data_IF_873746298411
#
_entry.id   IF_873746298411
#
_cell.length_a   1.000
_cell.length_b   1.000
_cell.length_c   1.000
_cell.angle_alpha   90.00
_cell.angle_beta   90.00
_cell.angle_gamma   90.00
#
_symmetry.space_group_name_H-M   'P 1'
#
loop_
_entity.id
_entity.type
_entity.pdbx_description
1 polymer ?
#
# COMPACT_ATOMS: atom_id res chain seq x y z
N UNK A 1 -15.39 -2.02 -94.53
CA UNK A 1 -15.25 -3.20 -93.10
C UNK A 1 -14.44 -2.44 -92.27
N UNK A 2 -14.50 -2.33 -90.69
CA UNK A 2 -14.11 -1.87 -89.89
C UNK A 2 -12.92 -2.87 -89.71
N UNK A 3 -11.71 -2.98 -89.13
CA UNK A 3 -11.04 -4.11 -88.94
C UNK A 3 -11.18 -3.79 -87.62
N UNK A 4 -11.79 -5.04 -86.79
CA UNK A 4 -11.27 -5.62 -85.91
C UNK A 4 -10.50 -5.52 -85.01
N UNK A 5 -9.06 -4.71 -84.46
CA UNK A 5 -8.24 -4.99 -84.18
C UNK A 5 -8.17 -5.88 -82.73
N UNK A 6 -7.75 -7.49 -83.01
CA UNK A 6 -8.11 -8.58 -81.86
C UNK A 6 -7.24 -7.73 -80.67
N UNK A 7 -8.27 -7.44 -79.59
CA UNK A 7 -7.85 -6.78 -78.09
C UNK A 7 -7.27 -8.08 -77.42
N UNK A 8 -6.86 -9.28 -77.70
CA UNK A 8 -7.27 -10.47 -76.86
C UNK A 8 -5.85 -10.83 -76.45
N UNK A 9 -4.87 -10.08 -76.70
CA UNK A 9 -3.66 -10.16 -76.21
C UNK A 9 -3.09 -8.92 -75.13
N UNK A 10 -3.89 -8.12 -74.52
CA UNK A 10 -3.28 -7.26 -74.39
C UNK A 10 -4.23 -7.52 -72.91
N UNK A 11 -5.24 -8.22 -72.85
CA UNK A 11 -6.05 -8.60 -71.93
C UNK A 11 -5.58 -9.66 -70.95
N UNK A 12 -4.57 -10.36 -71.69
CA UNK A 12 -3.69 -11.35 -70.93
C UNK A 12 -2.51 -10.57 -69.90
N UNK A 13 -1.75 -9.87 -70.72
CA UNK A 13 -0.70 -8.74 -70.09
C UNK A 13 -1.31 -8.81 -68.56
N UNK A 14 -2.66 -7.94 -68.75
CA UNK A 14 -2.97 -7.14 -67.73
C UNK A 14 -3.62 -8.23 -66.65
N UNK A 15 -4.20 -9.48 -67.08
CA UNK A 15 -4.76 -10.19 -66.18
C UNK A 15 -3.15 -10.86 -65.75
N UNK A 16 -2.29 -11.18 -66.19
CA UNK A 16 -0.94 -12.01 -65.43
C UNK A 16 -0.57 -10.57 -64.02
N UNK A 17 -0.16 -9.31 -64.77
CA UNK A 17 0.27 -8.30 -63.91
C UNK A 17 -0.71 -8.50 -62.82
N UNK A 18 -2.32 -8.45 -63.09
CA UNK A 18 -3.32 -8.26 -61.93
C UNK A 18 -2.84 -9.22 -60.66
N UNK A 19 -2.77 -10.38 -61.22
CA UNK A 19 -2.10 -12.00 -60.55
C UNK A 19 -1.40 -11.84 -59.83
N UNK A 20 -0.09 -11.35 -60.48
CA UNK A 20 1.22 -11.03 -59.57
C UNK A 20 0.74 -10.14 -58.47
N UNK A 21 0.05 -8.73 -58.71
CA UNK A 21 0.13 -8.10 -57.71
C UNK A 21 -0.73 -8.72 -56.41
N UNK A 22 -2.12 -9.14 -56.66
CA UNK A 22 -3.03 -10.24 -55.80
C UNK A 22 -1.96 -10.92 -54.79
N UNK A 23 -1.51 -12.20 -55.81
CA UNK A 23 -0.20 -12.84 -54.91
C UNK A 23 0.51 -11.95 -53.85
N UNK A 24 1.01 -10.72 -54.58
CA UNK A 24 2.18 -9.63 -53.49
C UNK A 24 1.52 -9.26 -52.16
N UNK A 25 0.19 -8.94 -52.64
CA UNK A 25 -0.96 -8.32 -51.83
C UNK A 25 -1.37 -9.48 -50.71
N UNK A 26 -1.47 -10.98 -51.12
CA UNK A 26 -1.74 -11.60 -50.03
C UNK A 26 -0.44 -12.39 -49.47
N UNK A 27 0.47 -12.33 -50.40
CA UNK A 27 2.23 -12.66 -49.17
C UNK A 27 2.53 -11.95 -48.36
N UNK A 28 2.14 -9.90 -48.41
CA UNK A 28 2.63 -9.40 -47.61
C UNK A 28 1.37 -9.78 -46.54
N UNK A 29 0.10 -9.70 -46.55
CA UNK A 29 -0.91 -10.31 -45.81
C UNK A 29 -0.28 -11.19 -44.50
N UNK A 30 0.59 -12.35 -45.13
CA UNK A 30 0.76 -13.53 -44.45
C UNK A 30 1.84 -13.25 -43.69
N UNK A 31 2.91 -12.97 -43.81
CA UNK A 31 4.09 -12.23 -43.18
C UNK A 31 3.42 -11.26 -42.26
N UNK A 32 2.58 -10.59 -42.26
CA UNK A 32 2.11 -8.96 -41.68
C UNK A 32 1.71 -10.24 -40.55
N UNK A 33 0.42 -11.04 -40.71
CA UNK A 33 -0.22 -11.72 -39.38
C UNK A 33 0.59 -11.94 -39.04
N UNK A 34 1.60 -13.32 -39.42
CA UNK A 34 3.10 -13.43 -38.74
C UNK A 34 3.64 -13.22 -37.41
N UNK A 35 4.17 -11.72 -38.08
CA UNK A 35 4.80 -11.02 -37.44
C UNK A 35 3.28 -10.29 -36.22
N UNK A 36 2.56 -9.89 -36.39
CA UNK A 36 1.34 -9.76 -35.45
C UNK A 36 1.13 -10.46 -34.45
N UNK A 37 0.94 -11.77 -34.70
CA UNK A 37 0.88 -12.40 -34.18
C UNK A 37 2.40 -13.23 -33.16
N UNK A 38 3.40 -13.30 -33.88
CA UNK A 38 4.26 -13.25 -32.97
C UNK A 38 4.56 -12.00 -31.99
N UNK A 39 4.12 -10.85 -32.40
CA UNK A 39 4.37 -9.82 -31.34
C UNK A 39 3.65 -9.95 -30.55
N UNK A 40 2.33 -10.30 -30.14
CA UNK A 40 0.94 -10.85 -29.32
C UNK A 40 2.11 -11.74 -28.03
N UNK A 41 2.47 -12.78 -28.58
CA UNK A 41 3.24 -13.82 -28.06
C UNK A 41 4.33 -13.44 -27.30
N UNK A 42 5.44 -12.50 -27.65
CA UNK A 42 6.34 -12.27 -27.29
C UNK A 42 5.89 -11.56 -25.79
N UNK A 43 5.17 -10.80 -26.38
CA UNK A 43 4.43 -9.71 -25.45
C UNK A 43 3.80 -10.29 -24.32
N UNK A 44 3.37 -11.13 -24.18
CA UNK A 44 2.57 -12.21 -23.10
C UNK A 44 3.75 -12.86 -22.61
N UNK A 45 4.64 -13.46 -23.04
CA UNK A 45 6.17 -13.83 -22.79
C UNK A 45 6.91 -12.99 -21.85
N UNK A 46 6.76 -11.66 -22.32
CA UNK A 46 7.71 -10.64 -21.93
C UNK A 46 6.58 -10.36 -20.07
N UNK A 47 5.53 -10.26 -20.19
CA UNK A 47 4.42 -9.96 -19.27
C UNK A 47 4.62 -10.77 -18.04
N UNK A 48 4.92 -12.17 -18.01
CA UNK A 48 4.94 -13.09 -17.65
C UNK A 48 6.14 -13.64 -17.12
N UNK A 49 6.65 -13.13 -17.60
CA UNK A 49 9.01 -13.32 -17.34
C UNK A 49 8.81 -12.32 -16.49
N UNK A 50 7.89 -11.20 -16.19
CA UNK A 50 8.62 -9.79 -15.54
C UNK A 50 7.91 -10.32 -13.98
N UNK A 51 6.68 -10.54 -14.18
CA UNK A 51 6.08 -11.13 -13.09
C UNK A 51 6.86 -12.26 -12.58
N UNK A 52 6.97 -13.23 -13.18
CA UNK A 52 7.87 -14.45 -12.27
C UNK A 52 9.27 -13.67 -11.23
N UNK A 53 9.67 -12.61 -12.49
CA UNK A 53 11.00 -11.97 -12.45
C UNK A 53 10.87 -11.03 -10.90
N UNK A 54 9.81 -10.33 -11.10
CA UNK A 54 9.62 -9.62 -9.64
C UNK A 54 9.30 -10.61 -8.17
N UNK A 55 8.52 -11.50 -8.63
CA UNK A 55 8.37 -12.39 -7.63
C UNK A 55 9.58 -13.28 -7.12
N UNK A 56 10.37 -13.54 -7.89
CA UNK A 56 11.78 -14.02 -7.21
C UNK A 56 12.39 -13.33 -6.61
N UNK A 57 12.48 -12.18 -7.46
CA UNK A 57 13.15 -11.19 -6.42
C UNK A 57 12.63 -10.90 -5.03
N UNK A 58 11.37 -10.80 -5.18
CA UNK A 58 10.49 -10.41 -3.79
C UNK A 58 10.85 -11.74 -2.87
N UNK A 59 10.87 -12.50 -3.13
CA UNK A 59 10.84 -14.21 -2.68
C UNK A 59 12.48 -14.03 -1.71
N UNK A 60 13.90 -13.65 -2.80
CA UNK A 60 15.14 -13.51 -2.47
C UNK A 60 15.36 -12.42 -1.32
N UNK A 61 15.17 -11.46 -1.23
CA UNK A 61 14.76 -10.18 -0.74
C UNK A 61 14.74 -10.58 0.78
N UNK A 62 13.41 -11.25 1.06
CA UNK A 62 13.24 -11.70 2.55
C UNK A 62 13.72 -12.60 3.04
N UNK A 63 14.63 -13.02 2.31
CA UNK A 63 15.62 -14.47 2.96
C UNK A 63 16.91 -13.98 3.09
N UNK A 64 16.81 -13.96 4.67
CA UNK A 64 18.13 -13.52 5.26
C UNK A 64 19.57 -14.08 5.31
N UNK A 65 19.35 -15.39 4.26
CA UNK A 65 20.50 -16.82 4.29
C UNK A 65 20.97 -15.47 2.67
N UNK A 66 20.29 -14.66 1.98
CA UNK A 66 20.83 -14.31 1.09
C UNK A 66 21.72 -13.34 0.47
N UNK A 67 22.10 -13.13 -0.36
CA UNK A 67 23.22 -11.82 -0.86
C UNK A 67 22.26 -11.02 -1.72
N UNK A 68 21.66 -9.94 -1.53
CA UNK A 68 20.83 -8.68 -1.59
C UNK A 68 21.89 -7.72 -2.37
N UNK A 69 23.01 -7.41 -2.45
CA UNK A 69 24.04 -6.46 -3.12
C UNK A 69 24.39 -6.92 -3.76
N UNK A 70 25.09 -6.30 -4.79
CA UNK A 70 24.10 -5.39 -5.56
C UNK A 70 22.51 -5.53 -5.79
N UNK A 71 22.04 -4.83 -5.58
CA UNK A 71 20.62 -4.86 -5.90
C UNK A 71 20.53 -4.63 -7.76
N UNK A 72 21.08 -4.03 -8.18
CA UNK A 72 21.19 -3.79 -9.54
C UNK A 72 21.58 -5.44 -9.97
N UNK A 73 20.73 -5.64 -11.44
CA UNK A 73 20.69 -6.20 -12.48
C UNK A 73 20.47 -6.37 -13.53
N UNK A 74 21.37 -6.71 -15.01
CA UNK A 74 22.95 -7.08 -14.31
C UNK A 74 23.68 -5.95 -13.64
N UNK A 75 24.78 -6.46 -12.83
CA UNK A 75 25.58 -5.61 -12.08
C UNK A 75 26.57 -5.13 -12.91
N UNK A 76 26.65 -3.36 -12.78
CA UNK A 76 27.53 -2.65 -13.91
C UNK A 76 29.07 -2.95 -12.91
N UNK A 77 29.20 -3.84 -11.84
CA UNK A 77 30.73 -3.76 -11.71
C UNK A 77 30.24 -5.32 -10.44
N UNK A 78 31.51 -6.42 -10.74
CA UNK A 78 31.43 -7.73 -10.13
C UNK A 78 30.08 -8.55 -10.47
N UNK A 79 30.40 -9.89 -8.99
CA UNK A 79 29.53 -10.89 -9.77
C UNK A 79 28.15 -10.23 -9.37
N UNK A 80 27.29 -11.00 -9.76
CA UNK A 80 25.25 -10.51 -9.42
C UNK A 80 25.20 -11.28 -8.00
N UNK A 81 24.51 -10.76 -7.11
CA UNK A 81 24.05 -10.67 -6.09
C UNK A 81 22.70 -12.15 -6.26
N UNK A 82 22.93 -13.00 -5.54
CA UNK A 82 21.86 -13.76 -5.13
C UNK A 82 20.38 -13.35 -5.69
N UNK A 83 19.83 -11.91 -5.80
CA UNK A 83 18.61 -11.42 -5.95
C UNK A 83 18.41 -11.61 -7.60
N UNK A 84 19.91 -10.84 -8.09
CA UNK A 84 19.96 -10.79 -9.42
C UNK A 84 19.99 -12.12 -10.24
N UNK A 85 20.71 -13.02 -9.79
CA UNK A 85 20.28 -14.79 -10.30
C UNK A 85 19.00 -14.92 -10.00
N UNK A 86 18.66 -14.83 -8.96
CA UNK A 86 16.95 -15.67 -8.98
C UNK A 86 16.47 -14.41 -9.66
N UNK A 87 16.30 -13.63 -10.12
CA UNK A 87 15.14 -12.87 -11.11
C UNK A 87 15.38 -12.99 -12.35
N UNK A 88 16.78 -13.27 -12.95
CA UNK A 88 17.28 -13.57 -14.48
C UNK A 88 16.86 -14.96 -14.40
N UNK A 89 17.10 -16.23 -13.70
CA UNK A 89 16.61 -17.02 -14.17
C UNK A 89 15.29 -17.40 -14.00
N UNK A 90 14.57 -16.69 -12.83
CA UNK A 90 13.03 -17.07 -13.08
C UNK A 90 12.33 -15.92 -14.34
N UNK A 91 12.87 -15.15 -15.06
CA UNK A 91 12.48 -14.58 -16.49
C UNK A 91 12.89 -15.32 -17.33
N UNK A 92 13.74 -16.04 -17.34
CA UNK A 92 14.40 -16.79 -18.73
C UNK A 92 13.80 -18.22 -18.39
N UNK A 93 13.20 -19.05 -17.43
CA UNK A 93 12.77 -19.94 -17.20
C UNK A 93 11.28 -20.10 -17.96
N UNK A 94 10.39 -18.81 -17.43
CA UNK A 94 9.39 -18.37 -17.92
C UNK A 94 9.20 -17.93 -19.22
N UNK A 95 10.12 -16.94 -20.02
CA UNK A 95 10.22 -16.58 -21.52
C UNK A 95 10.53 -18.02 -22.04
N UNK A 96 11.58 -19.13 -21.97
CA UNK A 96 11.01 -20.40 -22.20
C UNK A 96 10.26 -21.11 -22.55
N UNK A 97 9.75 -21.18 -21.46
CA UNK A 97 8.20 -21.78 -21.24
C UNK A 97 7.18 -21.66 -22.22
N UNK A 98 7.39 -20.06 -22.73
CA UNK A 98 6.35 -19.08 -23.61
C UNK A 98 7.28 -19.43 -25.41
N UNK A 99 8.28 -20.12 -24.93
CA UNK A 99 8.75 -20.25 -26.55
C UNK A 99 9.95 -19.49 -27.09
N UNK A 100 10.49 -18.61 -25.92
CA UNK A 100 11.35 -17.76 -26.38
C UNK A 100 12.85 -18.10 -25.76
N UNK A 101 13.72 -18.34 -25.12
CA UNK A 101 14.46 -19.65 -25.08
C UNK A 101 16.07 -18.96 -24.54
N UNK A 102 16.06 -18.03 -25.07
CA UNK A 102 17.43 -16.71 -25.18
C UNK A 102 18.50 -17.00 -26.20
N UNK A 103 18.17 -17.94 -27.21
CA UNK A 103 19.13 -18.47 -27.95
C UNK A 103 19.92 -17.56 -29.27
N UNK A 104 20.21 -16.66 -28.78
CA UNK A 104 20.27 -15.52 -29.60
C UNK A 104 20.73 -15.65 -30.88
N UNK A 105 19.61 -16.37 -31.79
CA UNK A 105 19.65 -16.46 -33.00
C UNK A 105 18.08 -16.50 -33.20
N UNK A 106 16.75 -17.04 -32.35
CA UNK A 106 15.70 -16.34 -33.08
C UNK A 106 14.92 -15.92 -31.93
N UNK A 107 15.85 -15.56 -31.01
CA UNK A 107 15.22 -14.33 -30.09
C UNK A 107 16.13 -13.77 -28.73
N UNK A 108 16.14 -13.61 -28.35
CA UNK A 108 16.99 -12.66 -26.96
C UNK A 108 16.10 -12.10 -25.67
N UNK A 109 16.35 -12.63 -24.77
CA UNK A 109 15.61 -12.07 -23.36
C UNK A 109 16.76 -11.31 -22.46
N UNK A 110 16.30 -10.36 -22.17
CA UNK A 110 17.24 -9.45 -21.48
C UNK A 110 15.86 -8.62 -20.45
N UNK A 111 16.80 -8.81 -19.28
CA UNK A 111 16.58 -8.89 -17.93
C UNK A 111 17.10 -7.81 -17.08
N UNK A 112 16.25 -6.65 -16.81
CA UNK A 112 16.84 -5.64 -15.82
C UNK A 112 16.07 -5.23 -14.31
N UNK A 113 17.02 -4.72 -13.51
CA UNK A 113 16.59 -4.13 -12.63
C UNK A 113 17.75 -2.92 -11.65
N UNK A 114 17.52 -2.08 -11.79
CA UNK A 114 16.34 -1.21 -12.40
C UNK A 114 16.30 -1.49 -13.64
N UNK A 115 15.26 -0.82 -14.41
CA UNK A 115 14.45 -0.54 -15.93
C UNK A 115 15.53 -0.03 -16.28
N UNK A 116 15.58 0.00 -17.28
CA UNK A 116 17.27 0.71 -18.16
C UNK A 116 16.28 1.65 -19.01
N UNK A 117 14.74 2.12 -18.94
CA UNK A 117 14.11 3.21 -19.69
C UNK A 117 13.03 3.53 -19.25
N UNK A 118 11.78 4.32 -19.24
CA UNK A 118 10.85 4.43 -18.98
C UNK A 118 10.03 5.09 -17.84
N UNK A 119 9.28 5.64 -17.44
CA UNK A 119 9.18 6.19 -15.99
C UNK A 119 9.55 5.63 -14.96
N UNK A 120 10.08 4.01 -14.50
CA UNK A 120 10.54 3.28 -13.74
C UNK A 120 12.18 3.28 -13.71
N UNK A 121 12.56 4.07 -14.36
CA UNK A 121 14.00 3.88 -14.67
C UNK A 121 14.58 4.46 -12.97
N UNK A 122 15.47 3.35 -12.98
CA UNK A 122 16.14 3.76 -11.48
C UNK A 122 15.98 3.47 -10.42
N UNK A 123 14.54 3.11 -10.26
CA UNK A 123 14.36 2.33 -9.31
C UNK A 123 14.30 0.96 -9.07
N UNK A 124 14.78 0.94 -8.12
CA UNK A 124 15.14 -1.04 -7.58
C UNK A 124 14.18 -1.65 -7.46
N UNK A 125 13.05 -0.90 -7.04
CA UNK A 125 11.42 -1.83 -7.01
C UNK A 125 10.90 -2.41 -7.89
N UNK A 126 11.63 -2.23 -9.38
CA UNK A 126 10.75 -2.14 -10.42
C UNK A 126 12.19 -3.30 -11.41
N UNK A 127 11.51 -4.22 -12.23
CA UNK A 127 12.17 -5.27 -12.97
C UNK A 127 11.61 -5.28 -14.39
N UNK A 128 12.31 -5.22 -15.33
CA UNK A 128 11.92 -4.80 -16.78
C UNK A 128 12.77 -6.28 -17.51
N UNK A 129 11.79 -6.76 -18.21
CA UNK A 129 12.16 -8.14 -19.21
C UNK A 129 12.07 -7.40 -20.51
N UNK A 130 13.01 -7.10 -21.72
CA UNK A 130 12.89 -7.06 -22.85
C UNK A 130 13.14 -8.51 -23.72
N UNK A 131 12.36 -8.96 -24.61
CA UNK A 131 12.26 -9.81 -25.65
C UNK A 131 11.80 -9.03 -26.85
N UNK A 132 13.39 -9.65 -27.68
CA UNK A 132 13.51 -8.96 -29.04
C UNK A 132 13.21 -10.74 -29.56
N UNK A 133 12.28 -10.60 -30.82
CA UNK A 133 12.31 -11.95 -31.07
C UNK A 133 12.35 -11.67 -32.98
N UNK A 134 12.97 -12.73 -33.64
CA UNK A 134 13.19 -12.92 -35.57
C UNK A 134 11.97 -14.06 -35.93
N UNK A 135 11.48 -12.92 -36.91
CA UNK A 135 10.33 -13.54 -37.45
C UNK A 135 10.47 -14.01 -38.69
N UNK A 136 10.90 -15.48 -39.43
CA UNK A 136 11.14 -15.64 -40.72
C UNK A 136 10.08 -15.46 -41.69
N UNK A 137 10.32 -14.71 -43.00
CA UNK A 137 9.24 -14.14 -43.68
C UNK A 137 8.93 -15.72 -44.73
N UNK A 138 7.76 -15.34 -45.28
CA UNK A 138 7.87 -16.12 -46.79
C UNK A 138 7.85 -15.79 -47.97
N UNK A 139 7.05 -14.92 -47.96
CA UNK A 139 6.69 -14.06 -49.01
C UNK A 139 7.59 -12.57 -49.14
N UNK A 140 7.84 -12.30 -48.33
CA UNK A 140 8.94 -10.79 -48.52
C UNK A 140 9.88 -11.04 -49.08
N UNK A 141 10.72 -12.49 -48.54
CA UNK A 141 12.16 -12.84 -48.91
C UNK A 141 12.35 -12.52 -50.16
N UNK A 142 11.12 -13.06 -51.19
CA UNK A 142 10.99 -12.05 -52.75
C UNK A 142 11.94 -11.26 -52.97
N UNK A 143 11.62 -10.00 -52.10
CA UNK A 143 12.04 -8.84 -52.57
C UNK A 143 13.35 -8.51 -51.41
N UNK A 144 13.84 -9.66 -51.17
CA UNK A 144 15.26 -9.60 -50.31
C UNK A 144 14.88 -9.46 -48.81
N UNK A 145 13.74 -9.45 -47.88
CA UNK A 145 13.47 -9.52 -46.72
C UNK A 145 12.88 -10.89 -45.92
N UNK A 146 14.34 -11.67 -45.73
CA UNK A 146 13.85 -12.58 -45.24
C UNK A 146 13.76 -13.12 -43.14
N UNK A 147 13.89 -11.69 -43.06
CA UNK A 147 13.12 -12.10 -41.54
C UNK A 147 12.58 -10.61 -41.21
N UNK A 148 11.71 -10.14 -39.87
CA UNK A 148 11.57 -9.13 -39.56
C UNK A 148 11.54 -9.61 -37.77
N UNK A 149 11.74 -8.21 -36.75
CA UNK A 149 11.99 -8.61 -35.58
C UNK A 149 10.88 -7.42 -35.35
N UNK A 150 10.54 -8.52 -33.92
CA UNK A 150 9.52 -7.44 -33.08
C UNK A 150 10.66 -7.53 -31.66
N UNK A 151 10.18 -5.64 -30.92
CA UNK A 151 10.67 -6.00 -29.71
C UNK A 151 9.82 -5.49 -29.00
N UNK A 152 9.39 -6.19 -27.65
CA UNK A 152 8.61 -5.83 -26.62
C UNK A 152 9.51 -5.95 -25.44
N UNK A 153 8.44 -4.71 -24.44
CA UNK A 153 9.02 -4.98 -23.22
C UNK A 153 7.89 -4.77 -22.06
N UNK A 154 8.10 -5.51 -20.78
CA UNK A 154 6.95 -5.54 -19.87
C UNK A 154 8.08 -4.77 -18.47
N UNK A 155 7.46 -4.18 -17.86
CA UNK A 155 7.49 -3.78 -16.36
C UNK A 155 6.67 -4.54 -14.87
N UNK A 156 7.62 -4.48 -14.19
CA UNK A 156 6.77 -5.45 -13.17
C UNK A 156 7.47 -4.77 -11.67
N UNK A 157 6.27 -4.51 -10.57
CA UNK A 157 6.73 -4.08 -9.25
C UNK A 157 7.08 -5.21 -8.85
N UNK A 158 8.34 -5.25 -7.67
CA UNK A 158 8.15 -6.15 -6.62
C UNK A 158 8.61 -5.53 -5.30
N UNK A 159 7.49 -4.81 -4.40
CA UNK A 159 7.88 -3.78 -3.72
C UNK A 159 7.40 -5.17 -2.39
N UNK A 160 8.22 -5.23 -1.57
CA UNK A 160 8.05 -5.55 -0.44
C UNK A 160 7.47 -5.27 0.44
N UNK A 161 6.56 -5.97 1.40
CA UNK A 161 6.11 -5.35 3.27
C UNK A 161 7.39 -3.96 3.61
N UNK A 162 6.16 -3.11 4.00
CA UNK A 162 7.17 -2.10 4.72
C UNK A 162 6.45 -1.55 5.46
N UNK A 163 6.77 -0.86 7.02
CA UNK A 163 6.17 0.22 7.66
C UNK A 163 5.73 0.94 7.30
N UNK A 164 4.00 1.29 7.39
CA UNK A 164 3.55 2.16 6.88
C UNK A 164 4.28 3.64 7.52
N UNK A 165 4.28 4.36 6.72
CA UNK A 165 4.76 5.91 6.50
C UNK A 165 6.33 5.74 7.13
N UNK A 166 6.85 4.76 6.82
CA UNK A 166 8.59 4.28 6.87
C UNK A 166 8.67 4.40 8.62
N UNK A 167 7.40 3.48 9.29
CA UNK A 167 7.29 3.20 10.65
C UNK A 167 7.39 4.86 11.64
N UNK A 168 7.33 6.18 11.52
CA UNK A 168 6.15 7.19 11.83
C UNK A 168 5.41 6.45 12.97
N UNK A 169 5.43 6.30 13.96
CA UNK A 169 4.52 6.29 15.21
C UNK A 169 3.44 6.96 14.89
N UNK A 170 3.50 8.12 14.98
CA UNK A 170 2.23 9.14 14.52
C UNK A 170 2.34 10.20 13.16
N UNK A 171 1.17 10.23 12.40
CA UNK A 171 1.14 10.57 10.95
C UNK A 171 0.12 11.53 11.11
N UNK A 172 0.48 12.81 11.03
CA UNK A 172 -0.55 13.46 10.40
C UNK A 172 -0.31 14.32 8.86
N UNK A 173 -1.39 14.57 8.11
CA UNK A 173 -1.74 14.50 7.15
C UNK A 173 -2.25 15.10 6.01
N UNK A 174 -2.54 15.91 6.76
CA UNK A 174 -2.75 17.48 6.05
C UNK A 174 -1.98 18.66 5.82
N UNK A 175 -2.02 18.56 4.09
CA UNK A 175 -0.50 19.42 3.78
C UNK A 175 -0.88 20.79 4.31
N UNK A 176 -2.36 21.24 4.43
CA UNK A 176 -2.80 22.78 4.44
C UNK A 176 -3.44 23.22 5.71
N UNK A 177 -2.89 22.69 7.00
CA UNK A 177 -3.83 23.15 7.95
C UNK A 177 -3.84 24.94 8.28
N UNK A 178 -4.93 24.64 8.92
CA UNK A 178 -5.37 26.15 9.80
C UNK A 178 -4.14 26.04 10.99
N UNK A 179 -3.31 27.29 10.69
CA UNK A 179 -2.44 28.09 11.13
C UNK A 179 -2.65 28.49 12.82
N UNK A 180 -3.44 28.25 13.17
CA UNK A 180 -4.76 28.39 14.73
C UNK A 180 -3.91 26.87 15.12
N UNK A 181 -4.23 25.73 14.40
CA UNK A 181 -4.38 24.89 15.29
C UNK A 181 -3.43 23.86 14.67
N UNK A 182 -2.69 24.04 13.65
CA UNK A 182 -1.37 23.07 13.14
C UNK A 182 -2.20 21.89 12.57
N UNK A 183 -1.58 20.98 11.61
CA UNK A 183 -1.63 19.84 11.44
C UNK A 183 -1.26 18.48 12.69
N UNK A 184 -0.03 18.59 13.23
CA UNK A 184 -0.17 18.27 14.41
C UNK A 184 0.79 19.58 15.52
N UNK A 185 -0.05 19.10 16.66
CA UNK A 185 -0.52 20.16 17.84
C UNK A 185 0.01 18.91 19.28
N UNK A 186 1.05 19.84 19.84
CA UNK A 186 0.91 19.00 21.18
C UNK A 186 0.84 20.55 22.08
N UNK A 187 -0.25 20.04 23.33
CA UNK A 187 -0.28 20.62 24.04
C UNK A 187 -0.25 20.10 25.64
N UNK A 188 -0.87 20.74 26.59
CA UNK A 188 -1.03 20.19 27.71
C UNK A 188 -0.20 20.62 29.08
N UNK A 189 0.14 19.60 30.12
CA UNK A 189 1.03 20.16 31.07
C UNK A 189 1.45 18.52 31.73
N UNK A 190 0.97 17.82 30.88
CA UNK A 190 1.52 16.11 31.43
C UNK A 190 3.26 15.68 30.74
N UNK A 191 3.79 14.65 30.00
CA UNK A 191 4.59 13.96 29.64
C UNK A 191 3.65 13.34 28.55
N UNK A 192 4.91 13.43 27.39
CA UNK A 192 4.50 12.47 25.94
C UNK A 192 5.72 11.83 25.88
N UNK A 193 5.50 10.44 26.34
CA UNK A 193 6.69 9.89 25.77
C UNK A 193 6.59 8.76 23.95
N UNK A 194 7.62 8.90 23.53
CA UNK A 194 7.78 8.34 22.46
C UNK A 194 8.78 7.43 22.46
N UNK A 195 8.56 6.20 22.10
CA UNK A 195 9.73 4.90 21.37
C UNK A 195 9.34 4.05 20.28
N UNK A 196 10.27 3.94 19.90
CA UNK A 196 10.50 3.83 18.71
C UNK A 196 10.46 4.85 17.56
N UNK A 197 9.33 4.17 16.15
CA UNK A 197 9.23 5.57 15.02
C UNK A 197 9.15 7.25 16.08
N UNK A 198 8.84 7.64 14.81
CA UNK A 198 8.90 8.88 14.83
C UNK A 198 7.49 9.98 14.64
N UNK A 199 7.58 11.59 14.77
CA UNK A 199 6.50 12.10 14.26
C UNK A 199 6.92 12.44 12.49
N UNK A 200 5.21 11.91 11.65
CA UNK A 200 5.42 12.19 10.40
C UNK A 200 4.43 13.51 10.10
N UNK A 201 4.81 14.86 9.57
CA UNK A 201 3.91 15.63 9.90
C UNK A 201 3.82 16.21 8.62
N UNK A 202 2.82 15.40 7.46
CA UNK A 202 2.50 15.61 5.77
C UNK A 202 2.77 17.36 5.72
N UNK A 203 2.93 18.17 6.20
CA UNK A 203 2.80 19.93 5.58
C UNK A 203 4.07 20.35 5.41
N UNK A 204 3.82 21.39 4.18
CA UNK A 204 5.17 22.32 3.87
C UNK A 204 4.54 23.55 4.65
N UNK A 205 3.31 24.05 5.31
CA UNK A 205 3.74 25.24 6.13
C UNK A 205 4.53 25.12 7.43
N UNK A 206 4.53 26.24 7.78
CA UNK A 206 5.24 26.63 8.93
C UNK A 206 4.59 26.74 10.28
N UNK A 207 3.60 26.37 9.92
CA UNK A 207 2.53 25.81 11.14
C UNK A 207 1.94 24.71 11.22
N UNK A 208 2.60 23.45 10.72
CA UNK A 208 2.42 22.22 10.28
C UNK A 208 2.44 21.69 11.79
N UNK A 209 3.77 21.89 12.39
CA UNK A 209 3.91 21.35 14.18
C UNK A 209 3.54 22.52 14.69
N UNK A 210 2.84 22.20 15.74
CA UNK A 210 3.01 23.64 16.71
C UNK A 210 3.13 22.47 18.10
N UNK A 211 3.88 23.46 19.18
CA UNK A 211 3.69 23.07 20.88
C UNK A 211 3.05 24.51 21.15
N UNK A 212 2.13 24.43 21.40
CA UNK A 212 1.10 25.57 22.31
C UNK A 212 1.56 25.86 23.60
N UNK A 213 2.11 24.84 24.38
CA UNK A 213 2.01 24.72 25.77
C UNK A 213 3.66 24.10 25.96
N UNK A 214 4.62 25.33 27.03
CA UNK A 214 5.96 24.60 27.30
C UNK A 214 5.67 24.06 28.61
N UNK A 215 4.56 23.67 29.32
CA UNK A 215 4.59 22.93 30.65
C UNK A 215 4.37 21.62 29.66
N UNK A 216 4.38 21.35 28.82
CA UNK A 216 3.90 19.68 28.25
C UNK A 216 5.94 18.82 27.88
N UNK A 217 6.19 18.10 28.60
CA UNK A 217 7.45 17.57 28.18
C UNK A 217 6.97 16.41 26.88
N UNK A 218 7.87 16.79 26.26
CA UNK A 218 7.84 15.93 25.18
C UNK A 218 9.25 15.13 25.27
N UNK A 219 8.98 13.68 25.43
CA UNK A 219 10.66 12.92 25.37
C UNK A 219 10.24 11.91 24.21
N UNK A 220 11.46 11.94 23.26
CA UNK A 220 11.62 10.88 21.80
C UNK A 220 12.60 10.09 22.35
N UNK A 221 12.77 8.53 22.36
CA UNK A 221 13.35 8.04 22.71
C UNK A 221 13.90 7.20 21.60
N UNK A 222 14.59 7.46 20.40
CA UNK A 222 15.08 6.70 19.15
C UNK A 222 14.31 7.40 18.40
N UNK A 223 13.24 8.12 18.04
CA UNK A 223 12.52 8.78 16.90
C UNK A 223 12.67 9.76 16.44
N UNK A 224 12.56 10.79 15.65
CA UNK A 224 12.64 12.35 15.39
C UNK A 224 11.50 13.03 14.57
N UNK A 225 10.79 14.23 14.76
CA UNK A 225 9.98 15.05 14.44
C UNK A 225 10.46 14.99 12.48
N UNK A 226 9.85 14.70 11.93
CA UNK A 226 9.92 14.82 10.36
C UNK A 226 8.92 15.65 9.81
N UNK A 227 9.25 16.65 8.96
CA UNK A 227 8.33 17.37 8.20
C UNK A 227 8.02 17.71 6.48
N UNK A 228 7.13 17.57 6.06
CA UNK A 228 7.51 17.46 4.27
C UNK A 228 8.00 19.28 4.29
N UNK A 229 7.49 20.18 4.93
CA UNK A 229 8.08 21.11 4.39
C UNK A 229 8.91 22.28 5.48
N UNK A 230 9.27 23.31 5.47
CA UNK A 230 10.33 24.35 6.68
C UNK A 230 9.36 24.66 7.50
N UNK A 231 10.03 24.31 8.88
CA UNK A 231 9.54 23.93 10.18
C UNK A 231 8.72 25.26 10.80
N UNK A 232 7.66 25.19 11.18
CA UNK A 232 7.70 25.02 12.97
C UNK A 232 7.29 25.86 13.47
N UNK A 233 6.22 26.07 13.87
CA UNK A 233 6.23 27.40 15.27
C UNK A 233 6.51 26.98 16.67
N UNK A 234 7.15 26.16 16.91
CA UNK A 234 8.08 25.53 18.49
C UNK A 234 8.13 27.40 19.39
N UNK A 235 7.25 26.77 19.78
CA UNK A 235 7.64 27.77 21.18
C UNK A 235 8.42 27.50 22.48
N UNK A 236 8.98 26.22 22.30
CA UNK A 236 9.24 25.13 23.60
C UNK A 236 10.17 24.54 23.19
N UNK A 237 11.20 24.76 22.71
CA UNK A 237 12.77 24.17 22.77
C UNK A 237 13.52 22.54 22.42
N UNK A 238 11.80 21.64 22.08
CA UNK A 238 12.61 20.20 22.47
C UNK A 238 11.42 19.60 21.27
N UNK A 239 12.03 18.58 21.03
CA UNK A 239 13.16 18.61 19.90
C UNK A 239 13.12 19.32 18.39
N UNK A 240 13.84 19.91 18.14
CA UNK A 240 13.74 20.53 16.46
C UNK A 240 13.19 19.34 15.74
N UNK A 241 12.07 19.15 14.96
CA UNK A 241 11.76 18.61 13.52
C UNK A 241 12.80 19.08 12.53
N UNK A 242 13.11 17.65 11.84
CA UNK A 242 13.97 17.76 10.54
C UNK A 242 13.21 17.59 9.26
N UNK A 243 13.58 18.91 8.26
CA UNK A 243 12.78 18.30 7.23
C UNK A 243 12.91 17.10 6.78
N UNK A 244 12.19 16.64 5.79
CA UNK A 244 12.14 15.38 4.80
C UNK A 244 12.69 15.70 3.80
N UNK A 245 13.84 14.97 3.43
CA UNK A 245 14.73 15.00 1.91
C UNK A 245 14.70 14.01 1.12
N UNK A 246 14.33 13.86 0.00
CA UNK A 246 13.64 15.07 -0.61
C UNK A 246 12.42 15.41 -0.24
N UNK A 247 11.50 16.72 -0.17
CA UNK A 247 10.67 16.80 0.32
C UNK A 247 9.55 16.24 -0.03
N UNK A 248 8.82 15.07 0.32
CA UNK A 248 8.08 13.98 -0.42
C UNK A 248 6.54 14.49 0.36
N UNK A 249 5.37 15.24 -0.63
CA UNK A 249 4.59 15.48 0.36
C UNK A 249 3.49 14.17 -0.06
N UNK A 250 2.69 13.50 1.40
CA UNK A 250 1.83 12.32 0.69
C UNK A 250 1.01 12.86 -0.39
N UNK A 251 0.54 12.02 -1.19
CA UNK A 251 -0.29 12.36 -2.24
C UNK A 251 -1.68 12.75 -1.11
N UNK A 252 -2.53 13.38 -1.60
CA UNK A 252 -3.77 14.18 -0.95
C UNK A 252 -5.07 12.82 -1.28
N UNK A 253 -5.19 11.29 -1.50
CA UNK A 253 -5.51 10.41 -1.62
C UNK A 253 -4.43 9.70 -0.85
N UNK A 254 -4.90 8.66 0.31
CA UNK A 254 -3.92 7.97 1.18
C UNK A 254 -4.85 6.61 0.65
N UNK A 255 -4.22 5.63 0.55
CA UNK A 255 -5.01 4.58 -0.30
C UNK A 255 -6.00 3.62 0.97
N UNK A 256 -7.04 3.81 0.84
CA UNK A 256 -8.05 2.76 2.04
C UNK A 256 -7.87 1.64 1.90
N UNK A 257 -7.75 0.88 3.04
CA UNK A 257 -8.13 -0.49 2.77
C UNK A 257 -9.48 -1.11 2.16
N UNK A 258 -9.23 -2.22 1.36
CA UNK A 258 -10.64 -2.85 0.75
C UNK A 258 -11.42 -2.93 2.20
N UNK A 259 -12.71 -3.16 1.62
CA UNK A 259 -14.22 -3.19 2.74
C UNK A 259 -14.29 -4.00 3.08
N UNK A 260 -14.08 -4.55 4.28
CA UNK A 260 -14.46 -5.90 4.72
C UNK A 260 -15.59 -6.69 3.74
N UNK A 261 -15.36 -8.20 4.04
CA UNK A 261 -16.63 -9.00 3.72
C UNK A 261 -17.41 -8.96 4.84
N UNK A 262 -17.03 -8.53 6.31
CA UNK A 262 -17.74 -9.03 7.24
C UNK A 262 -18.68 -7.59 7.47
N UNK A 263 -18.51 -6.71 6.22
CA UNK A 263 -19.47 -5.30 6.05
C UNK A 263 -20.54 -5.95 5.42
N UNK A 264 -20.52 -7.14 5.13
CA UNK A 264 -21.84 -7.49 4.53
C UNK A 264 -22.64 -9.08 5.39
N UNK A 265 -21.99 -9.00 6.27
CA UNK A 265 -22.34 -10.37 7.21
C UNK A 265 -22.87 -9.75 8.29
N UNK A 266 -24.33 -10.35 8.70
CA UNK A 266 -24.76 -9.86 9.90
C UNK A 266 -23.90 -10.40 10.92
N UNK A 267 -23.71 -9.94 11.95
CA UNK A 267 -23.30 -10.46 13.51
C UNK A 267 -23.83 -11.55 13.82
N UNK A 268 -22.75 -12.55 14.69
CA UNK A 268 -23.63 -13.66 15.02
C UNK A 268 -24.57 -12.67 16.76
N UNK A 269 -25.60 -13.42 17.00
CA UNK A 269 -25.95 -13.04 18.53
C UNK A 269 -24.85 -13.13 19.34
N UNK A 270 -24.41 -11.85 20.25
CA UNK A 270 -23.93 -11.99 21.39
C UNK A 270 -23.89 -13.73 22.60
N UNK A 271 -23.41 -13.85 23.27
CA UNK A 271 -23.49 -15.06 24.02
C UNK A 271 -23.13 -14.56 25.34
N UNK A 272 -23.84 -15.24 26.54
CA UNK A 272 -23.29 -14.77 27.81
C UNK A 272 -22.85 -16.33 28.16
N UNK A 273 -21.48 -17.14 28.03
CA UNK A 273 -21.69 -18.39 28.79
C UNK A 273 -21.40 -17.96 30.04
N UNK A 274 -22.33 -19.00 30.49
CA UNK A 274 -21.81 -19.02 32.09
C UNK A 274 -22.81 -18.06 33.08
N UNK A 275 -23.89 -17.49 32.52
CA UNK A 275 -24.62 -16.52 32.88
C UNK A 275 -24.06 -15.44 33.82
N UNK A 276 -24.36 -14.32 34.05
CA UNK A 276 -23.61 -13.36 34.85
C UNK A 276 -23.55 -12.36 33.67
N UNK A 277 -22.35 -11.51 33.73
CA UNK A 277 -21.97 -10.38 33.96
C UNK A 277 -21.12 -9.84 32.39
N UNK A 278 -20.42 -11.41 31.97
CA UNK A 278 -19.77 -11.85 30.91
C UNK A 278 -19.94 -11.73 29.55
N UNK A 279 -20.14 -11.16 28.68
CA UNK A 279 -20.50 -11.34 27.39
C UNK A 279 -19.29 -11.44 26.14
N UNK A 280 -19.55 -12.62 25.36
CA UNK A 280 -18.75 -12.03 24.15
C UNK A 280 -19.66 -11.47 23.16
N UNK A 281 -18.97 -11.22 22.30
CA UNK A 281 -19.41 -10.15 21.05
C UNK A 281 -18.76 -11.04 19.86
N UNK A 282 -19.37 -11.45 18.53
CA UNK A 282 -18.41 -11.80 17.55
C UNK A 282 -18.48 -11.30 16.39
N UNK A 283 -17.53 -11.01 15.34
CA UNK A 283 -17.27 -10.20 14.14
C UNK A 283 -18.54 -10.30 13.38
N UNK A 284 -18.38 -9.48 12.67
CA UNK A 284 -19.69 -9.41 11.55
C UNK A 284 -20.40 -7.69 11.46
N UNK A 285 -21.57 -7.45 10.86
CA UNK A 285 -21.45 -5.71 10.94
C UNK A 285 -22.63 -5.17 11.70
N UNK A 286 -22.38 -4.36 12.14
CA UNK A 286 -23.19 -3.49 13.63
C UNK A 286 -23.36 -2.16 12.75
N UNK A 287 -24.55 -2.37 13.35
CA UNK A 287 -25.36 -0.51 13.15
C UNK A 287 -25.04 0.01 14.72
N UNK A 288 -25.01 -0.60 15.68
CA UNK A 288 -24.88 -0.19 16.92
C UNK A 288 -23.93 -0.90 17.32
N UNK A 289 -22.53 -0.26 17.96
CA UNK A 289 -21.77 -1.34 18.60
C UNK A 289 -21.05 -0.56 19.80
N UNK A 290 -20.76 -1.48 20.75
CA UNK A 290 -21.48 -2.98 20.76
C UNK A 290 -22.70 -2.84 21.09
N UNK A 291 -23.87 -4.04 20.47
CA UNK A 291 -24.71 -3.62 20.47
C UNK A 291 -25.56 -3.44 21.14
N UNK A 292 -26.74 -2.23 21.52
CA UNK A 292 -27.35 -1.82 22.57
C UNK A 292 -28.29 -2.32 23.30
N UNK A 293 -28.28 -2.16 24.68
CA UNK A 293 -28.96 -3.20 25.25
C UNK A 293 -28.36 -4.36 25.95
N UNK A 294 -27.19 -4.88 25.01
CA UNK A 294 -26.22 -6.23 25.89
C UNK A 294 -25.68 -5.13 27.03
N UNK A 295 -24.86 -3.90 26.53
CA UNK A 295 -24.08 -3.11 27.02
C UNK A 295 -25.13 -1.92 27.79
N UNK A 296 -24.94 -2.20 29.46
CA UNK A 296 -25.25 -1.43 30.61
C UNK A 296 -24.20 -1.71 31.61
N UNK A 297 -24.13 -0.65 32.53
CA UNK A 297 -23.04 -0.53 33.40
C UNK A 297 -22.95 -2.26 34.09
N UNK A 298 -21.37 -2.65 34.25
CA UNK A 298 -21.15 -3.67 34.91
C UNK A 298 -21.16 -5.06 33.90
N UNK A 299 -21.15 -4.94 32.37
CA UNK A 299 -20.62 -5.90 31.77
C UNK A 299 -18.68 -5.95 31.83
N UNK A 300 -18.81 -7.33 31.43
CA UNK A 300 -17.40 -7.67 30.97
C UNK A 300 -17.41 -7.80 29.50
N UNK A 301 -17.07 -7.15 28.69
CA UNK A 301 -17.11 -7.36 27.05
C UNK A 301 -15.79 -7.90 26.31
N UNK A 302 -16.20 -9.37 26.03
CA UNK A 302 -15.19 -10.09 25.18
C UNK A 302 -15.50 -9.82 23.79
N UNK A 303 -14.25 -9.55 22.73
CA UNK A 303 -14.56 -9.40 21.39
C UNK A 303 -13.73 -10.50 21.41
N UNK A 304 -14.24 -11.10 20.13
CA UNK A 304 -13.87 -13.00 20.09
C UNK A 304 -13.23 -12.24 18.78
N UNK A 305 -11.78 -12.77 17.65
CA UNK A 305 -11.08 -13.07 17.38
C UNK A 305 -12.09 -12.08 15.95
N UNK A 306 -11.21 -11.59 14.93
CA UNK A 306 -11.51 -11.10 14.07
C UNK A 306 -12.29 -10.17 13.52
N UNK A 307 -12.75 -9.07 12.51
CA UNK A 307 -13.20 -7.99 11.55
C UNK A 307 -14.74 -7.55 12.26
N UNK A 308 -14.95 -6.16 12.92
CA UNK A 308 -16.20 -5.67 13.17
C UNK A 308 -16.31 -4.65 12.38
N UNK A 309 -17.47 -4.45 11.51
CA UNK A 309 -18.09 -3.74 10.83
C UNK A 309 -18.75 -2.79 11.15
N UNK A 310 -18.64 -1.08 11.47
CA UNK A 310 -19.46 -0.55 12.20
C UNK A 310 -19.77 0.36 11.65
N UNK A 311 -21.44 0.36 11.14
CA UNK A 311 -22.00 1.10 10.33
C UNK A 311 -23.19 2.47 11.35
N UNK A 312 -22.01 3.46 12.49
CA UNK A 312 -22.33 3.87 13.28
C UNK A 312 -21.44 4.73 13.58
N UNK A 313 -21.64 5.57 14.26
CA UNK A 313 -20.73 6.24 15.34
C UNK A 313 -20.35 5.37 16.37
N UNK A 314 -19.06 5.49 16.55
CA UNK A 314 -18.46 4.48 17.85
C UNK A 314 -18.27 5.75 18.98
N UNK A 315 -19.35 5.11 19.81
CA UNK A 315 -19.20 6.13 21.09
C UNK A 315 -19.06 5.03 21.97
N UNK A 316 -18.09 5.26 22.90
CA UNK A 316 -17.37 4.21 24.02
C UNK A 316 -17.19 5.74 25.41
N UNK A 317 -18.09 6.00 26.25
CA UNK A 317 -18.26 7.07 27.23
C UNK A 317 -18.47 6.46 28.73
N UNK A 318 -17.86 6.85 29.77
CA UNK A 318 -18.45 6.71 31.06
C UNK A 318 -18.27 5.49 31.33
N UNK A 319 -19.52 4.83 31.72
CA UNK A 319 -19.72 3.59 32.48
C UNK A 319 -20.13 2.32 31.34
N UNK A 320 -20.00 2.29 29.85
CA UNK A 320 -20.43 1.38 28.90
C UNK A 320 -20.39 -0.05 29.57
N UNK A 321 -19.46 -0.33 30.14
CA UNK A 321 -18.98 -1.25 30.81
C UNK A 321 -18.06 -1.71 31.45
N UNK A 322 -17.75 -2.17 32.53
CA UNK A 322 -16.78 -2.43 33.63
C UNK A 322 -15.42 -2.90 32.77
N UNK A 323 -14.95 -3.98 31.85
CA UNK A 323 -14.16 -4.00 31.34
C UNK A 323 -14.35 -4.56 29.60
N UNK A 324 -13.22 -3.85 28.53
CA UNK A 324 -13.44 -4.32 27.35
C UNK A 324 -12.23 -5.22 26.81
N UNK A 325 -12.14 -6.60 26.23
CA UNK A 325 -11.08 -7.17 26.31
C UNK A 325 -11.33 -7.37 24.73
N UNK A 326 -10.23 -7.20 23.89
CA UNK A 326 -9.88 -7.66 22.26
C UNK A 326 -8.78 -8.13 22.54
N UNK A 327 -8.25 -8.56 23.60
CA UNK A 327 -6.43 -9.00 22.79
C UNK A 327 -6.81 -10.30 22.39
N UNK A 328 -7.75 -11.11 21.97
CA UNK A 328 -7.38 -12.28 21.31
C UNK A 328 -7.31 -11.88 19.17
N UNK A 329 -7.15 -10.64 19.24
CA UNK A 329 -6.64 -9.59 17.78
C UNK A 329 -8.16 -9.67 17.12
N UNK A 330 -8.27 -8.22 17.16
CA UNK A 330 -9.44 -7.72 16.81
C UNK A 330 -9.46 -6.78 15.73
N UNK A 331 -9.71 -6.13 14.33
CA UNK A 331 -9.88 -5.21 13.56
C UNK A 331 -11.88 -4.33 13.41
N UNK A 332 -11.49 -3.14 14.09
CA UNK A 332 -12.82 -2.32 13.91
C UNK A 332 -12.76 -1.21 12.94
N UNK A 333 -13.67 -1.91 11.79
CA UNK A 333 -14.03 -0.77 10.83
C UNK A 333 -14.88 -0.42 10.92
N UNK A 334 -14.96 1.22 10.69
CA UNK A 334 -15.87 2.12 10.64
C UNK A 334 -16.02 2.84 9.41
N UNK A 335 -17.48 2.78 8.83
CA UNK A 335 -17.94 3.17 7.71
C UNK A 335 -17.91 4.39 7.48
N UNK A 336 -17.83 4.97 6.25
CA UNK A 336 -18.18 6.69 5.84
C UNK A 336 -18.78 7.38 6.15
N UNK A 337 -18.42 8.41 6.80
CA UNK A 337 -19.69 9.68 7.39
C UNK A 337 -20.00 9.42 8.95
N UNK A 338 -18.94 8.38 9.44
CA UNK A 338 -19.02 8.22 11.23
C UNK A 338 -17.69 8.65 11.27
N UNK A 339 -18.02 8.74 12.94
CA UNK A 339 -16.50 8.76 13.72
C UNK A 339 -16.39 7.97 15.22
N UNK A 340 -15.21 8.66 15.50
CA UNK A 340 -15.24 7.85 17.29
C UNK A 340 -14.84 8.25 18.11
N UNK A 341 -15.11 7.91 19.48
CA UNK A 341 -14.75 8.75 20.63
C UNK A 341 -14.85 7.90 22.00
N UNK A 342 -13.55 7.38 22.07
CA UNK A 342 -13.51 6.72 23.45
C UNK A 342 -12.89 7.45 24.30
N UNK A 343 -13.78 7.02 25.17
CA UNK A 343 -13.85 8.26 26.88
C UNK A 343 -14.34 7.28 27.76
N UNK A 344 -13.07 6.63 28.22
CA UNK A 344 -14.28 5.47 29.78
C UNK A 344 -12.89 5.32 30.56
N UNK A 345 -13.60 5.25 31.78
CA UNK A 345 -13.23 4.96 33.24
C UNK A 345 -12.70 4.01 33.07
N UNK A 346 -13.01 2.70 32.04
CA UNK A 346 -12.86 1.33 32.63
C UNK A 346 -11.29 0.88 31.80
N UNK A 347 -10.78 -0.76 31.76
CA UNK A 347 -9.97 -1.18 31.51
C UNK A 347 -10.43 -1.09 30.06
N UNK A 348 -9.97 -1.53 29.30
CA UNK A 348 -10.01 -1.36 27.87
C UNK A 348 -8.98 -2.10 27.19
N UNK A 349 -8.41 -3.32 26.98
CA UNK A 349 -7.31 -3.82 25.83
C UNK A 349 -7.93 -4.06 24.79
N UNK A 350 -7.46 -3.72 23.40
CA UNK A 350 -7.46 -3.90 21.77
C UNK A 350 -6.15 -4.23 21.26
N UNK A 351 -5.78 -5.59 21.04
CA UNK A 351 -5.15 -5.75 20.11
C UNK A 351 -5.88 -6.15 18.61
N UNK A 352 -4.18 -5.63 17.82
CA UNK A 352 -4.78 -5.97 16.07
C UNK A 352 -4.47 -7.62 15.95
N UNK A 353 -5.39 -7.88 14.79
CA UNK A 353 -4.86 -9.39 14.11
C UNK A 353 -3.56 -9.46 13.92
N UNK A 354 -3.42 -10.37 14.34
CA UNK A 354 -1.27 -10.62 13.48
C UNK A 354 -1.86 -11.30 12.25
N UNK A 355 -2.47 -11.57 11.58
CA UNK A 355 -2.82 -12.79 10.70
C UNK A 355 -4.37 -11.85 9.74
N UNK A 356 -3.90 -12.21 8.20
CA UNK A 356 -4.84 -11.93 7.72
C UNK A 356 -5.20 -10.59 6.67
N UNK A 357 -5.78 -10.50 6.25
CA UNK A 357 -6.15 -8.76 5.23
C UNK A 357 -5.79 -7.63 6.23
N UNK A 358 -6.52 -7.61 7.04
CA UNK A 358 -6.41 -6.47 7.99
C UNK A 358 -5.42 -6.68 9.38
N UNK A 359 -4.36 -8.01 8.78
CA UNK A 359 -3.08 -7.75 9.83
C UNK A 359 -2.40 -6.41 10.50
N UNK A 360 -2.59 -6.07 11.46
CA UNK A 360 -2.00 -4.35 12.23
C UNK A 360 -2.59 -4.04 12.05
N UNK A 361 -4.38 -4.10 11.60
CA UNK A 361 -5.14 -2.58 11.76
C UNK A 361 -5.61 -3.15 12.95
N UNK A 362 -5.70 -1.77 13.79
CA UNK A 362 -7.12 -2.06 14.74
C UNK A 362 -8.02 -1.16 14.48
N UNK A 363 -8.24 0.06 14.47
CA UNK A 363 -9.17 0.44 13.83
C UNK A 363 -9.17 1.73 12.39
N UNK A 364 -9.88 1.06 11.83
CA UNK A 364 -9.89 1.71 10.76
C UNK A 364 -10.87 2.50 10.02
N UNK A 365 -10.92 3.76 9.75
CA UNK A 365 -12.08 4.77 9.72
C UNK A 365 -12.17 4.97 8.54
N UNK A 366 -13.07 4.94 7.56
CA UNK A 366 -13.23 4.90 5.86
C UNK A 366 -14.15 6.67 6.43
N UNK A 367 -13.15 7.18 5.09
CA UNK A 367 -13.70 8.56 5.04
C UNK A 367 -13.26 8.60 3.37
N UNK A 368 -13.27 10.34 3.42
CA UNK A 368 -13.09 10.66 1.89
C UNK A 368 -12.41 12.00 2.26
N UNK A 369 -11.65 13.22 1.30
CA UNK A 369 -11.17 14.41 1.40
C UNK A 369 -11.86 15.56 1.78
N UNK A 370 -13.39 15.08 1.52
CA UNK A 370 -14.37 15.94 1.38
C UNK A 370 -15.00 16.38 2.92
N UNK A 371 -14.78 15.51 3.98
CA UNK A 371 -14.86 15.67 5.35
C UNK A 371 -14.38 15.22 6.21
N UNK A 372 -13.82 15.66 7.35
CA UNK A 372 -12.75 15.72 8.27
C UNK A 372 -13.45 15.51 9.49
N UNK A 373 -14.28 14.51 10.01
CA UNK A 373 -14.95 14.38 11.24
C UNK A 373 -14.12 14.71 12.56
N UNK A 374 -14.51 15.14 13.51
CA UNK A 374 -13.38 14.86 14.68
C UNK A 374 -13.74 13.53 15.83
N UNK A 375 -12.76 13.41 15.76
CA UNK A 375 -12.48 11.91 16.92
C UNK A 375 -11.74 12.14 18.08
N UNK A 376 -12.05 11.16 18.88
CA UNK A 376 -11.41 11.46 20.68
C UNK A 376 -10.82 10.71 21.27
N UNK A 377 -9.74 10.60 22.07
CA UNK A 377 -9.46 9.13 22.99
C UNK A 377 -8.84 9.93 23.82
N UNK A 378 -9.80 9.88 24.85
CA UNK A 378 -9.57 10.04 26.35
C UNK A 378 -8.88 8.81 27.07
N UNK A 379 -7.69 9.30 27.34
CA UNK A 379 -7.42 8.60 28.66
C UNK A 379 -7.36 8.25 29.50
N UNK A 380 -8.95 7.76 30.20
CA UNK A 380 -9.50 7.36 31.41
C UNK A 380 -9.63 6.29 31.90
N UNK A 381 -8.54 5.71 32.27
CA UNK A 381 -8.96 3.74 32.83
C UNK A 381 -7.26 3.56 32.20
N UNK A 382 -7.72 2.30 32.46
CA UNK A 382 -5.82 1.46 31.60
C UNK A 382 -6.69 1.00 30.29
N UNK A 383 -6.14 1.79 29.57
CA UNK A 383 -6.18 2.31 28.29
C UNK A 383 -4.71 1.16 27.45
N UNK A 384 -4.81 0.19 26.91
CA UNK A 384 -3.66 -0.60 25.97
C UNK A 384 -4.26 -1.02 24.87
N UNK A 385 -3.63 -0.41 23.75
CA UNK A 385 -4.01 -1.09 22.21
C UNK A 385 -3.01 -0.70 21.79
N UNK A 386 -2.95 -1.87 21.14
CA UNK A 386 -1.64 -2.60 20.09
C UNK A 386 -2.64 -2.62 19.00
N UNK A 387 -1.58 -1.94 17.77
CA UNK A 387 -2.34 -1.66 15.90
C UNK A 387 -2.21 -0.54 15.81
N UNK A 388 -2.39 -0.34 14.50
CA UNK A 388 -2.60 0.89 13.78
C UNK A 388 -4.12 1.54 14.04
N UNK A 389 -3.94 2.66 14.45
CA UNK A 389 -5.65 3.52 14.17
C UNK A 389 -5.20 3.89 12.67
N UNK A 390 -5.81 3.97 11.71
CA UNK A 390 -5.64 4.45 10.74
C UNK A 390 -6.98 4.90 10.37
N UNK A 391 -7.07 6.21 10.61
CA UNK A 391 -8.28 7.42 10.36
C UNK A 391 -7.53 8.61 9.80
N UNK A 392 -7.40 8.63 8.18
CA UNK A 392 -6.79 9.45 7.69
C UNK A 392 -7.33 10.08 7.09
N UNK A 393 -8.36 10.50 6.98
CA UNK A 393 -9.12 12.08 6.97
C UNK A 393 -10.14 12.45 8.53
N UNK A 394 -9.79 12.01 9.14
CA UNK A 394 -9.85 12.15 10.98
C UNK A 394 -9.32 13.11 11.55
N UNK A 395 -9.49 14.23 12.03
CA UNK A 395 -9.36 15.18 13.01
C UNK A 395 -9.15 14.52 14.11
N UNK A 396 -7.97 13.96 14.76
CA UNK A 396 -8.09 13.03 16.24
C UNK A 396 -7.25 14.19 17.18
N UNK A 397 -8.07 13.77 18.40
CA UNK A 397 -7.64 14.69 19.89
C UNK A 397 -7.37 13.51 20.79
N UNK A 398 -6.40 13.43 21.35
CA UNK A 398 -5.98 12.45 22.13
C UNK A 398 -5.62 12.94 23.73
N UNK A 399 -6.12 12.85 24.68
CA UNK A 399 -6.47 13.21 25.89
C UNK A 399 -6.12 12.51 26.59
N UNK A 400 -4.27 13.18 27.53
CA UNK A 400 -4.22 12.11 28.48
C UNK A 400 -4.78 12.46 29.82
N UNK A 401 -5.38 11.41 30.80
CA UNK A 401 -6.38 12.04 32.10
C UNK A 401 -5.61 12.17 33.14
N UNK A 402 -5.57 12.76 33.91
CA UNK A 402 -4.90 13.23 35.15
C UNK A 402 -4.64 12.45 36.17
N UNK A 403 -5.31 10.93 36.28
CA UNK A 403 -5.10 9.71 37.35
C UNK A 403 -4.62 8.78 36.94
N UNK A 404 -4.05 8.85 35.34
CA UNK A 404 -3.66 7.04 34.67
C UNK A 404 -2.67 7.50 33.74
N UNK A 405 -1.69 6.45 33.71
CA UNK A 405 -1.11 6.45 32.17
C UNK A 405 -2.01 5.51 31.39
N UNK A 406 -1.72 6.18 30.14
CA UNK A 406 -2.39 5.82 28.92
C UNK A 406 -0.98 5.05 28.11
N UNK A 407 -1.04 4.02 27.82
CA UNK A 407 0.27 2.75 26.67
C UNK A 407 -0.45 2.88 25.44
N UNK A 408 0.04 3.34 24.22
CA UNK A 408 -0.04 3.15 22.92
C UNK A 408 0.88 2.14 22.48
N UNK A 409 0.28 1.10 22.52
CA UNK A 409 1.90 0.23 21.44
C UNK A 409 1.02 0.21 20.08
N UNK A 410 0.99 1.75 19.76
CA UNK A 410 0.36 1.33 18.32
C UNK A 410 0.97 2.74 16.98
N UNK A 411 0.27 2.36 15.93
CA UNK A 411 0.68 3.69 15.11
C UNK A 411 -0.29 4.44 15.02
N UNK A 412 -0.81 5.47 14.71
CA UNK A 412 -1.70 6.83 14.43
C UNK A 412 -1.53 7.54 12.88
N UNK A 413 -2.15 7.33 12.68
CA UNK A 413 -2.33 7.79 11.22
C UNK A 413 -3.60 8.62 11.02
N UNK A 414 -3.87 10.29 10.91
CA UNK A 414 -4.72 10.81 11.13
C UNK A 414 -4.81 11.86 10.21
N UNK A 415 -5.97 13.12 9.91
CA UNK A 415 -5.56 14.06 9.23
C UNK A 415 -4.71 15.21 9.72
N UNK A 416 -5.90 15.64 11.54
CA UNK A 416 -4.88 16.37 12.24
C UNK A 416 -4.94 15.68 13.31
N UNK A 417 -3.80 15.62 14.15
CA UNK A 417 -3.05 15.17 15.17
C UNK A 417 -3.30 16.22 16.34
N UNK A 418 -3.79 16.35 17.43
CA UNK A 418 -3.84 16.78 18.61
C UNK A 418 -3.47 15.99 20.11
N UNK A 419 -2.55 16.25 20.03
CA UNK A 419 -1.95 15.53 21.80
C UNK A 419 -1.82 16.54 22.91
N UNK A 420 -2.81 16.07 23.55
CA UNK A 420 -2.87 16.80 24.88
C UNK A 420 -2.53 16.25 26.48
N UNK A 421 -1.13 16.35 26.46
CA UNK A 421 -1.08 15.81 27.64
C UNK A 421 -1.06 16.52 28.93
N UNK A 422 -2.29 15.52 30.11
CA UNK A 422 -2.57 16.15 31.18
C UNK A 422 -1.82 15.11 32.16
N UNK A 423 -1.30 14.01 32.16
CA UNK A 423 -0.58 13.23 32.85
C UNK A 423 0.46 12.66 31.44
N UNK A 424 0.75 11.45 31.69
CA UNK A 424 1.80 10.44 31.33
C UNK A 424 0.93 9.84 29.97
N UNK A 425 1.15 10.03 28.65
CA UNK A 425 1.18 9.25 27.62
C UNK A 425 2.24 8.86 27.16
N UNK A 426 2.48 7.52 27.22
CA UNK A 426 3.46 6.53 26.45
C UNK A 426 3.10 6.32 24.81
N UNK A 427 3.47 6.29 23.52
CA UNK A 427 3.63 5.46 22.24
C UNK A 427 4.83 4.85 22.19
N UNK A 428 4.37 3.62 21.91
CA UNK A 428 5.59 2.48 22.03
C UNK A 428 5.39 2.36 20.36
N UNK A 429 6.29 2.29 19.36
CA UNK A 429 5.92 1.53 17.80
C UNK A 429 6.73 0.38 17.78
N UNK A 430 6.13 -0.52 17.34
CA UNK A 430 6.79 -1.87 17.60
C UNK A 430 6.26 -2.21 16.00
N UNK A 431 7.32 -2.17 14.76
CA UNK A 431 6.50 -2.84 13.44
C UNK A 431 6.06 -4.14 13.18
N UNK A 432 6.32 -5.19 14.90
CA UNK A 432 5.92 -6.26 14.39
C UNK A 432 4.32 -6.88 14.61
N UNK A 433 3.76 -5.64 15.05
CA UNK A 433 2.39 -5.19 15.71
C UNK A 433 1.61 -4.60 14.72
N UNK A 434 2.19 -3.67 14.04
CA UNK A 434 0.96 -2.52 13.24
C UNK A 434 1.36 -2.80 11.79
N UNK A 435 0.15 -2.55 11.34
CA UNK A 435 -0.23 -2.28 9.68
C UNK A 435 1.09 -2.20 8.79
N UNK A 436 1.72 -2.88 7.79
CA UNK A 436 2.65 -2.47 6.86
C UNK A 436 1.32 -2.55 5.84
N UNK A 437 2.74 -1.69 4.62
CA UNK A 437 2.32 -1.48 3.29
C UNK A 437 2.61 -2.57 2.92
N UNK A 438 1.41 -3.45 2.25
CA UNK A 438 1.62 -5.00 1.68
C UNK A 438 2.42 -5.09 0.41
N UNK A 439 3.18 -5.98 0.67
CA UNK A 439 3.88 -6.71 -0.62
C UNK A 439 2.84 -6.54 -1.98
N UNK A 440 3.72 -5.70 -2.75
CA UNK A 440 3.02 -5.78 -4.05
C UNK A 440 4.11 -6.29 -5.02
N UNK A 441 3.13 -7.24 -6.08
CA UNK A 441 3.79 -8.29 -7.43
C UNK A 441 2.67 -7.40 -8.33
N UNK A 442 3.31 -6.99 -9.34
CA UNK A 442 2.05 -6.64 -10.65
C UNK A 442 2.64 -6.05 -11.72
N UNK A 443 2.57 -6.03 -12.71
CA UNK A 443 2.82 -5.68 -14.07
C UNK A 443 2.53 -4.20 -14.06
N UNK A 444 3.18 -3.34 -14.39
CA UNK A 444 3.24 -1.69 -14.67
C UNK A 444 2.48 -1.44 -15.85
N UNK A 445 1.50 -0.68 -15.93
CA UNK A 445 1.19 -0.29 -17.65
C UNK A 445 1.74 1.10 -18.05
#
# INVERSE_FOLDING_TARGET
>A
MKNIKSERGQALIIFALAAIALVGIVGLAIDGSAKFSDRRHAQNAADTAALAAALAKSNTLIDPTKTNTPLECPPTSGPPSDVCAALQTAALDQAGNNGYDNNLVSNTVEVYSPPISGYYSSDNTYVQVIITSHVNTTFSRVVGIDQTHNLVEAVAVAKESSPLFNGASIVSLNPSPNCGSGSFNVGGNGTINLSGGGFMVNSNQSCGYSQTSCSVTLTMNGGSISSAGSPINQACGTPAPTAISPQVVVPDEVYMPDVPSECSQTAATPTNPGGGDHWVIYPGYYTDFPQGGIINNNKEIELAPGVYCVDSDLHWSGATFDELDGSSGVTIYITAGHNFSISINSPITLNASSSGEYAGYLIILAGNQGSHPNCTINGGGYLDVEGTIFAPYCNLTINGDSSSTSDFNAQIIAWDVKLNGNNIINFNYNPGVNAEDKRKIGLMK
#
